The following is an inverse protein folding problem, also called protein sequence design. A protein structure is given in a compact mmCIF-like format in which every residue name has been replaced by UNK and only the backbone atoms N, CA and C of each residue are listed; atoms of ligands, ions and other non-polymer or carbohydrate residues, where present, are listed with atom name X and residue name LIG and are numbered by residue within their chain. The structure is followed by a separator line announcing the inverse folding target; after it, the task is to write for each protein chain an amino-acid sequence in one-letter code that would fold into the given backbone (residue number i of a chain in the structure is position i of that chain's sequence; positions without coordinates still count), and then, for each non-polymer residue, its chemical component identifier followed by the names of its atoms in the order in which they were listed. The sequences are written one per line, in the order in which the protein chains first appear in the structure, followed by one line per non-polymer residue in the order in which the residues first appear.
data_IF_253655136441
#
_entry.id   IF_253655136441
#
_cell.length_a   1.000
_cell.length_b   1.000
_cell.length_c   1.000
_cell.angle_alpha   90.00
_cell.angle_beta   90.00
_cell.angle_gamma   90.00
#
_symmetry.space_group_name_H-M   'P 1'
#
loop_
_entity.id
_entity.type
_entity.pdbx_description
1 polymer ?
#
# COMPACT_ATOMS: atom_id res chain seq x y z
N UNK A 1 -53.52 14.90 31.40
CA UNK A 1 -53.61 16.27 31.17
C UNK A 1 -52.42 16.56 31.35
N UNK A 2 -51.48 16.80 30.40
CA UNK A 2 -50.13 17.84 30.67
C UNK A 2 -50.98 19.43 30.47
N UNK A 3 -50.79 19.88 31.75
CA UNK A 3 -51.03 21.70 32.19
C UNK A 3 -49.50 22.06 30.93
N UNK A 4 -50.50 23.29 30.23
CA UNK A 4 -49.31 23.90 29.34
C UNK A 4 -48.04 24.95 30.21
N UNK A 5 -46.74 23.97 30.35
CA UNK A 5 -45.65 24.69 30.81
C UNK A 5 -45.52 25.45 30.41
N UNK A 6 -45.42 26.91 30.71
CA UNK A 6 -45.35 28.07 29.96
C UNK A 6 -43.98 28.25 30.55
N UNK A 7 -43.36 29.01 29.86
CA UNK A 7 -41.59 29.38 30.04
C UNK A 7 -41.27 30.56 29.83
N UNK A 8 -41.20 31.88 30.38
CA UNK A 8 -40.64 32.90 30.06
C UNK A 8 -39.59 33.03 29.31
N UNK A 9 -39.50 33.95 28.05
CA UNK A 9 -38.43 33.78 27.83
C UNK A 9 -36.87 34.71 27.92
N UNK A 10 -36.07 34.21 27.57
CA UNK A 10 -34.56 34.70 28.52
C UNK A 10 -34.41 36.21 27.92
N UNK A 11 -34.52 37.23 28.60
CA UNK A 11 -33.51 38.46 27.92
C UNK A 11 -32.17 38.35 27.49
N UNK A 12 -31.83 38.74 26.38
CA UNK A 12 -30.53 38.90 25.98
C UNK A 12 -29.70 39.07 26.39
N UNK A 13 -28.05 38.20 26.96
CA UNK A 13 -27.29 38.34 27.53
C UNK A 13 -26.22 39.36 26.70
N UNK A 14 -25.47 40.09 28.01
CA UNK A 14 -24.56 40.69 27.68
C UNK A 14 -23.25 39.83 27.06
N UNK A 15 -23.37 38.72 27.87
CA UNK A 15 -22.31 37.51 27.39
C UNK A 15 -22.48 36.99 25.72
N UNK A 16 -23.51 36.99 24.96
CA UNK A 16 -24.06 36.62 24.09
C UNK A 16 -22.96 37.32 22.93
N UNK A 17 -22.39 36.83 21.65
CA UNK A 17 -21.41 37.43 20.80
C UNK A 17 -22.35 38.56 20.09
N UNK A 18 -21.46 39.73 20.09
CA UNK A 18 -22.42 41.15 19.59
C UNK A 18 -23.55 40.87 18.23
N UNK A 19 -22.76 40.08 17.05
CA UNK A 19 -23.85 39.50 15.98
C UNK A 19 -25.54 39.46 16.51
N UNK A 20 -25.03 38.59 17.26
CA UNK A 20 -26.30 37.70 17.50
C UNK A 20 -27.66 38.63 18.57
N UNK A 21 -26.94 39.53 19.39
CA UNK A 21 -27.67 40.07 20.13
C UNK A 21 -29.10 41.13 19.74
N UNK A 22 -28.92 42.01 18.77
CA UNK A 22 -30.20 42.37 18.47
C UNK A 22 -30.98 41.90 17.80
N UNK A 23 -31.01 40.11 16.94
CA UNK A 23 -31.47 39.31 16.48
C UNK A 23 -32.54 39.22 17.46
N UNK A 24 -31.40 38.26 18.48
CA UNK A 24 -32.23 37.44 19.70
C UNK A 24 -32.93 38.52 20.47
N UNK A 25 -32.74 39.89 20.49
CA UNK A 25 -33.74 40.74 21.51
C UNK A 25 -35.33 40.82 20.58
N UNK A 26 -35.03 40.98 19.34
CA UNK A 26 -36.30 41.34 18.35
C UNK A 26 -36.58 39.80 18.70
N UNK A 27 -36.71 38.96 18.54
CA UNK A 27 -37.28 37.75 18.54
C UNK A 27 -37.76 37.28 20.10
N UNK A 28 -37.39 38.17 21.44
CA UNK A 28 -37.83 37.91 22.55
C UNK A 28 -38.15 38.48 22.61
N UNK A 29 -38.27 40.15 22.04
CA UNK A 29 -39.42 40.98 22.29
C UNK A 29 -41.39 40.25 21.62
N UNK A 30 -40.58 39.85 20.43
CA UNK A 30 -41.43 38.83 19.59
C UNK A 30 -42.66 38.28 20.26
N UNK A 31 -42.03 37.42 20.84
CA UNK A 31 -42.36 36.05 21.75
C UNK A 31 -42.44 36.02 23.12
N UNK A 32 -42.57 36.49 23.83
CA UNK A 32 -42.60 36.31 25.17
C UNK A 32 -43.18 35.40 26.30
N UNK A 33 -43.33 34.22 26.01
CA UNK A 33 -43.59 32.95 26.18
C UNK A 33 -42.92 31.72 24.97
N UNK A 34 -42.74 30.59 25.71
CA UNK A 34 -42.83 29.88 25.39
C UNK A 34 -43.49 28.18 25.28
N UNK A 35 -43.81 27.53 24.71
CA UNK A 35 -44.66 26.09 25.47
C UNK A 35 -43.16 25.49 25.08
N UNK A 36 -43.63 24.33 26.58
CA UNK A 36 -42.16 23.21 26.38
C UNK A 36 -41.72 22.71 24.70
N UNK A 37 -42.88 22.46 24.38
CA UNK A 37 -42.48 21.74 22.81
C UNK A 37 -41.44 22.17 22.27
N UNK A 38 -41.86 23.81 22.23
CA UNK A 38 -41.19 24.74 21.19
C UNK A 38 -39.49 25.21 22.29
N UNK A 39 -39.17 24.65 22.85
CA UNK A 39 -38.36 24.76 23.86
C UNK A 39 -36.50 24.57 22.69
N UNK A 40 -35.76 24.73 22.87
CA UNK A 40 -34.34 24.74 22.36
C UNK A 40 -33.68 24.80 23.16
N UNK A 41 -32.56 23.86 23.22
CA UNK A 41 -31.72 23.73 24.28
C UNK A 41 -30.38 25.08 23.74
N UNK A 42 -30.14 25.64 24.88
CA UNK A 42 -29.34 26.24 24.42
C UNK A 42 -27.77 25.85 23.93
N UNK A 43 -27.52 24.69 24.08
CA UNK A 43 -26.43 24.16 23.40
C UNK A 43 -26.41 24.15 22.15
N UNK A 44 -27.97 24.53 20.95
CA UNK A 44 -27.73 24.86 19.98
C UNK A 44 -27.95 26.14 19.46
N UNK A 45 -27.60 26.76 20.38
CA UNK A 45 -27.32 28.71 20.29
C UNK A 45 -27.07 28.89 19.10
N UNK A 46 -25.78 28.43 18.75
CA UNK A 46 -25.16 28.62 17.64
C UNK A 46 -25.57 28.28 16.11
N UNK A 47 -26.64 27.40 16.38
CA UNK A 47 -27.48 26.72 15.24
C UNK A 47 -28.83 27.13 14.57
N UNK A 48 -29.40 28.14 15.96
CA UNK A 48 -30.65 28.46 15.81
C UNK A 48 -31.27 30.26 16.23
N UNK A 49 -30.13 30.61 16.93
CA UNK A 49 -30.66 31.87 17.32
C UNK A 49 -30.87 33.33 16.45
N UNK A 50 -30.93 32.92 15.38
CA UNK A 50 -31.62 34.16 14.61
C UNK A 50 -33.00 33.68 14.24
N UNK A 51 -33.50 32.44 14.71
CA UNK A 51 -34.81 32.44 14.65
C UNK A 51 -35.30 31.57 15.50
N UNK A 52 -35.19 30.91 16.33
CA UNK A 52 -35.96 30.93 17.56
C UNK A 52 -35.33 31.46 19.05
N UNK A 53 -36.33 32.21 20.07
CA UNK A 53 -36.32 32.60 21.52
C UNK A 53 -35.38 31.15 22.39
N UNK A 54 -34.81 31.67 23.23
CA UNK A 54 -34.63 30.71 24.56
C UNK A 54 -35.34 30.79 25.92
N UNK A 55 -35.63 29.62 26.64
CA UNK A 55 -36.46 30.03 27.60
C UNK A 55 -35.35 30.60 28.86
N UNK A 56 -35.63 30.95 30.31
CA UNK A 56 -35.29 31.30 31.62
C UNK A 56 -36.43 30.88 32.22
N UNK A 57 -35.96 30.08 33.36
CA UNK A 57 -35.18 29.32 33.79
C UNK A 57 -34.87 28.23 32.28
N UNK A 58 -34.11 27.41 31.66
CA UNK A 58 -34.13 26.77 31.21
C UNK A 58 -34.52 24.68 31.85
N UNK A 59 -35.52 24.14 30.87
CA UNK A 59 -36.06 23.20 31.37
C UNK A 59 -34.36 22.20 31.81
N UNK A 60 -34.47 21.46 32.39
CA UNK A 60 -34.04 20.35 32.92
C UNK A 60 -33.55 19.18 31.46
N UNK A 61 -32.51 18.64 30.95
CA UNK A 61 -32.44 17.83 29.67
C UNK A 61 -33.49 16.67 30.17
N UNK A 62 -33.75 16.02 31.37
CA UNK A 62 -34.68 15.07 31.76
C UNK A 62 -36.37 15.62 31.00
N UNK A 63 -36.44 16.76 31.03
CA UNK A 63 -37.48 17.34 30.77
C UNK A 63 -37.79 17.43 29.21
N UNK A 64 -36.93 17.93 28.25
CA UNK A 64 -36.05 17.84 27.23
C UNK A 64 -36.11 16.49 26.37
N UNK A 65 -36.00 15.53 27.19
CA UNK A 65 -36.01 14.14 26.22
C UNK A 65 -37.33 13.62 26.48
N UNK A 66 -38.11 14.33 27.18
CA UNK A 66 -39.39 13.49 27.44
C UNK A 66 -40.69 13.79 26.64
N UNK A 67 -40.11 15.14 25.97
CA UNK A 67 -40.75 15.69 25.02
C UNK A 67 -40.26 15.65 23.41
N UNK A 68 -40.89 15.87 22.00
CA UNK A 68 -40.13 15.24 20.84
C UNK A 68 -38.98 16.06 20.83
N UNK A 69 -38.09 15.53 20.06
CA UNK A 69 -36.79 16.51 19.44
C UNK A 69 -35.90 16.99 20.61
N UNK A 70 -35.95 16.16 21.89
CA UNK A 70 -34.59 16.25 23.05
C UNK A 70 -34.09 17.57 23.28
N UNK A 71 -35.33 18.71 22.71
CA UNK A 71 -34.40 20.02 22.44
C UNK A 71 -33.66 20.58 21.50
N UNK A 72 -33.72 19.92 20.69
CA UNK A 72 -32.96 20.16 19.48
C UNK A 72 -33.54 20.58 18.08
N UNK A 73 -33.42 21.32 17.60
CA UNK A 73 -34.46 22.84 16.26
C UNK A 73 -34.44 21.76 15.69
N UNK A 74 -35.55 22.15 14.94
CA UNK A 74 -35.62 21.11 13.61
C UNK A 74 -34.76 21.56 12.38
N UNK A 75 -34.22 20.84 11.32
CA UNK A 75 -33.85 21.06 10.16
C UNK A 75 -34.33 22.27 9.48
N UNK A 76 -35.72 22.54 9.13
CA UNK A 76 -36.40 23.62 8.49
C UNK A 76 -35.50 24.43 9.18
N UNK A 77 -35.55 24.76 10.36
CA UNK A 77 -35.19 26.07 11.21
C UNK A 77 -33.59 26.61 10.87
N UNK A 78 -33.10 25.29 11.19
CA UNK A 78 -31.40 25.53 10.91
C UNK A 78 -31.03 25.80 9.47
N UNK A 79 -31.59 25.27 8.44
CA UNK A 79 -31.76 26.36 6.64
C UNK A 79 -32.27 27.28 6.92
N UNK A 80 -33.26 28.09 7.99
CA UNK A 80 -33.35 29.15 7.86
C UNK A 80 -32.46 30.08 8.47
N UNK A 81 -31.80 29.12 9.26
CA UNK A 81 -30.47 29.99 10.00
C UNK A 81 -29.87 30.38 9.54
N UNK A 82 -29.14 29.60 8.60
CA UNK A 82 -27.81 29.62 7.46
C UNK A 82 -28.08 30.15 6.55
N UNK A 83 -29.41 30.45 6.02
CA UNK A 83 -29.75 31.72 4.68
C UNK A 83 -29.67 32.89 5.81
N UNK A 84 -30.05 32.76 7.03
CA UNK A 84 -29.79 34.67 7.69
C UNK A 84 -28.42 34.60 7.93
N UNK A 85 -27.61 33.57 8.21
CA UNK A 85 -25.98 33.61 8.61
C UNK A 85 -25.36 34.19 7.12
N UNK A 86 -25.57 33.63 6.05
CA UNK A 86 -25.52 34.23 4.81
C UNK A 86 -25.73 35.57 4.34
N UNK A 87 -26.69 35.93 4.48
CA UNK A 87 -27.12 36.82 4.55
C UNK A 87 -26.57 38.01 5.55
N UNK A 88 -26.56 37.65 6.93
CA UNK A 88 -25.96 38.93 7.91
C UNK A 88 -24.06 39.01 7.66
N UNK A 89 -23.39 38.44 6.89
CA UNK A 89 -22.36 37.47 6.86
C UNK A 89 -21.53 39.45 6.23
N UNK A 90 -22.39 40.02 5.60
CA UNK A 90 -21.58 41.80 5.09
C UNK A 90 -21.91 42.60 6.20
N UNK A 91 -22.50 42.29 7.53
CA UNK A 91 -23.22 43.27 8.55
C UNK A 91 -21.85 42.94 9.56
N UNK A 92 -21.04 42.19 9.54
CA UNK A 92 -19.90 41.24 10.15
C UNK A 92 -18.71 42.17 10.64
N UNK A 93 -18.17 42.48 11.89
CA UNK A 93 -16.93 43.11 12.01
C UNK A 93 -16.00 41.90 12.36
N UNK A 94 -15.02 42.46 12.61
CA UNK A 94 -13.71 42.01 12.19
C UNK A 94 -13.08 41.16 13.26
N UNK A 95 -13.29 41.53 14.63
CA UNK A 95 -13.48 41.27 16.21
C UNK A 95 -14.32 39.87 16.46
N UNK A 96 -15.35 39.91 15.37
CA UNK A 96 -16.86 38.77 15.46
C UNK A 96 -16.26 37.87 14.52
N UNK A 97 -15.33 37.50 13.36
CA UNK A 97 -15.30 36.78 12.67
C UNK A 97 -15.18 35.70 12.93
N UNK A 98 -13.99 35.45 13.66
CA UNK A 98 -13.98 33.99 14.15
C UNK A 98 -15.23 33.37 14.90
N UNK A 99 -15.88 33.79 15.75
CA UNK A 99 -17.07 33.19 16.56
C UNK A 99 -18.33 33.11 15.52
N UNK A 100 -18.63 33.86 14.40
CA UNK A 100 -19.71 33.64 13.20
C UNK A 100 -19.01 32.61 12.77
N UNK A 101 -17.90 32.39 12.09
CA UNK A 101 -17.15 31.06 11.24
C UNK A 101 -17.74 29.92 12.31
N UNK A 102 -17.28 30.34 14.15
CA UNK A 102 -17.70 28.87 14.88
C UNK A 102 -19.21 28.63 14.81
N UNK A 103 -20.27 29.61 15.00
CA UNK A 103 -21.35 29.11 14.40
C UNK A 103 -21.71 28.54 13.09
N UNK A 104 -21.38 28.90 12.19
CA UNK A 104 -21.54 28.88 10.60
C UNK A 104 -20.81 27.39 10.43
N UNK A 105 -20.01 26.62 11.21
CA UNK A 105 -19.55 25.58 11.06
C UNK A 105 -20.37 24.51 11.80
N UNK A 106 -20.70 25.06 13.18
CA UNK A 106 -21.89 24.13 13.86
C UNK A 106 -23.25 23.66 13.15
N UNK A 107 -23.61 24.96 12.28
CA UNK A 107 -24.67 25.00 11.61
C UNK A 107 -24.05 24.03 10.12
N UNK A 108 -23.61 23.82 9.62
CA UNK A 108 -23.10 22.76 8.56
C UNK A 108 -23.12 21.82 9.51
N UNK A 109 -22.56 21.67 10.74
CA UNK A 109 -21.69 20.13 11.39
C UNK A 109 -23.42 19.35 11.83
N UNK A 110 -24.13 20.39 12.16
CA UNK A 110 -25.51 19.68 12.57
C UNK A 110 -26.48 19.42 11.26
N UNK A 111 -26.65 20.02 10.26
CA UNK A 111 -27.19 19.67 9.51
C UNK A 111 -26.48 17.99 8.57
N UNK A 112 -25.06 18.05 9.17
CA UNK A 112 -24.46 16.89 7.95
C UNK A 112 -24.82 15.56 9.18
N UNK A 113 -25.23 16.54 10.76
CA UNK A 113 -25.38 15.08 11.47
C UNK A 113 -26.93 14.11 10.91
N UNK A 114 -27.77 15.50 10.75
CA UNK A 114 -29.31 15.12 10.40
C UNK A 114 -29.21 14.87 8.60
N UNK A 115 -28.83 14.14 7.86
CA UNK A 115 -28.88 14.39 6.59
C UNK A 115 -30.12 14.10 6.26
N UNK A 116 -30.79 12.48 6.79
CA UNK A 116 -31.87 12.43 5.98
C UNK A 116 -33.25 13.17 6.30
N UNK A 117 -33.36 14.10 7.63
CA UNK A 117 -34.16 15.15 7.91
C UNK A 117 -33.75 16.69 7.52
N UNK A 118 -32.63 17.24 6.96
CA UNK A 118 -32.22 18.14 6.33
C UNK A 118 -32.27 18.01 5.40
N UNK A 119 -32.04 16.56 3.88
CA UNK A 119 -32.68 16.72 2.79
C UNK A 119 -33.93 17.02 2.81
N UNK A 120 -34.72 16.40 3.76
CA UNK A 120 -36.17 16.49 3.49
C UNK A 120 -36.87 17.65 3.52
N UNK A 121 -36.27 19.27 4.26
CA UNK A 121 -36.91 19.66 4.59
C UNK A 121 -35.60 20.77 3.87
N UNK A 122 -34.83 20.69 2.97
CA UNK A 122 -34.08 21.20 1.94
C UNK A 122 -34.86 22.14 0.95
N UNK A 123 -34.90 23.15 0.98
CA UNK A 123 -35.50 24.09 0.17
C UNK A 123 -34.53 24.68 -0.65
N UNK A 124 -34.25 24.22 -2.09
CA UNK A 124 -33.12 25.25 -2.57
C UNK A 124 -33.56 26.45 -2.48
N UNK A 125 -32.85 27.27 -1.95
CA UNK A 125 -33.00 29.04 -1.22
C UNK A 125 -31.76 29.86 -2.67
N UNK A 126 -32.89 31.23 -3.26
CA UNK A 126 -32.38 32.02 -3.97
C UNK A 126 -30.78 32.03 -3.52
N UNK A 127 -30.65 32.58 -2.05
CA UNK A 127 -29.29 32.55 -1.57
C UNK A 127 -28.21 32.22 -1.68
N UNK A 128 -27.17 32.52 -2.25
CA UNK A 128 -25.90 31.81 -1.61
C UNK A 128 -25.66 31.22 -0.58
N UNK A 129 -25.81 30.25 0.05
CA UNK A 129 -25.66 29.55 0.98
C UNK A 129 -24.35 29.01 2.00
N UNK A 130 -23.57 28.87 0.67
CA UNK A 130 -22.30 28.10 0.95
C UNK A 130 -20.77 29.21 1.17
N UNK A 131 -20.17 29.14 2.11
CA UNK A 131 -18.74 29.57 2.25
C UNK A 131 -17.39 28.76 1.75
N UNK A 132 -16.86 29.02 0.62
CA UNK A 132 -16.43 28.25 -0.19
C UNK A 132 -14.69 28.79 -0.24
N UNK A 133 -14.01 28.15 0.62
CA UNK A 133 -12.85 29.08 1.46
C UNK A 133 -11.73 27.82 1.84
N UNK A 134 -10.46 28.50 1.74
CA UNK A 134 -9.32 27.80 1.87
C UNK A 134 -9.01 27.46 2.96
N UNK A 135 -9.20 28.80 3.84
CA UNK A 135 -9.16 28.35 5.09
C UNK A 135 -9.70 27.85 5.89
N UNK A 136 -9.36 27.03 6.95
CA UNK A 136 -10.15 25.71 8.05
C UNK A 136 -9.92 26.71 9.38
N UNK A 137 -9.48 27.52 10.20
CA UNK A 137 -9.38 27.83 10.76
C UNK A 137 -10.11 29.31 11.30
N UNK A 138 -11.20 29.35 11.84
CA UNK A 138 -11.47 30.48 12.04
C UNK A 138 -11.32 31.93 12.24
N UNK A 139 -10.37 32.18 13.27
CA UNK A 139 -9.28 32.90 13.58
C UNK A 139 -8.32 33.71 12.27
N UNK A 140 -8.08 32.78 10.90
CA UNK A 140 -7.33 33.62 10.54
C UNK A 140 -7.54 33.51 9.09
N UNK A 141 -9.48 33.76 9.20
CA UNK A 141 -10.23 34.39 7.51
C UNK A 141 -10.41 35.78 7.82
N UNK A 142 -9.38 36.40 6.77
CA UNK A 142 -10.38 37.67 6.42
C UNK A 142 -11.19 38.21 6.05
N UNK A 143 -11.85 39.05 6.91
CA UNK A 143 -13.22 39.99 6.84
C UNK A 143 -13.65 40.31 5.03
N UNK A 144 -13.04 40.27 4.10
CA UNK A 144 -13.20 40.57 2.85
C UNK A 144 -13.53 39.19 2.47
N UNK A 145 -12.67 38.10 2.63
CA UNK A 145 -13.19 36.60 2.13
C UNK A 145 -14.43 35.77 2.82
N UNK A 146 -14.73 36.58 4.25
CA UNK A 146 -15.72 36.13 4.36
C UNK A 146 -16.99 36.86 3.66
N UNK A 147 -16.80 37.93 3.45
CA UNK A 147 -18.19 38.48 2.46
C UNK A 147 -17.95 38.38 0.95
N UNK A 148 -17.02 37.50 0.25
CA UNK A 148 -16.92 37.83 -1.15
C UNK A 148 -17.23 35.89 -1.45
N UNK A 149 -16.56 35.37 -0.68
CA UNK A 149 -16.47 33.72 -1.32
C UNK A 149 -17.73 33.11 -0.75
N UNK A 150 -19.22 33.20 -0.97
CA UNK A 150 -20.37 32.76 -0.79
C UNK A 150 -20.84 32.40 -1.87
N UNK A 151 -21.17 31.06 -2.08
CA UNK A 151 -21.66 30.74 -3.62
C UNK A 151 -22.79 29.81 -3.26
N UNK A 152 -23.25 29.36 -4.44
CA UNK A 152 -24.72 28.32 -4.42
C UNK A 152 -24.29 27.03 -4.87
N UNK A 153 -25.35 25.87 -4.10
CA UNK A 153 -24.53 24.67 -4.28
C UNK A 153 -24.40 24.14 -6.14
N UNK A 154 -25.61 25.00 -6.98
CA UNK A 154 -25.02 24.42 -8.23
C UNK A 154 -23.58 24.58 -8.96
N UNK A 155 -23.01 26.01 -8.26
CA UNK A 155 -21.70 26.24 -8.69
C UNK A 155 -20.74 25.62 -8.34
N UNK A 156 -20.78 24.84 -7.25
CA UNK A 156 -20.07 23.82 -6.81
C UNK A 156 -19.44 22.36 -7.11
N UNK A 157 -18.57 21.71 -6.96
CA UNK A 157 -17.87 20.36 -7.83
C UNK A 157 -17.09 19.71 -7.13
N UNK A 158 -17.13 18.59 -6.96
CA UNK A 158 -17.26 17.54 -5.67
C UNK A 158 -15.65 17.12 -6.63
N UNK A 159 -14.82 16.75 -6.13
CA UNK A 159 -13.63 15.73 -6.83
C UNK A 159 -13.37 16.51 -7.75
N UNK A 160 -13.32 17.86 -7.84
CA UNK A 160 -12.21 18.43 -8.99
C UNK A 160 -10.62 18.97 -8.11
N UNK A 161 -9.64 18.74 -9.20
CA UNK A 161 -8.70 19.38 -8.77
C UNK A 161 -8.49 20.73 -8.83
N UNK A 162 -8.82 21.74 -9.70
CA UNK A 162 -8.87 23.25 -9.98
C UNK A 162 -10.37 23.52 -10.47
N UNK A 163 -10.55 25.11 -9.94
CA UNK A 163 -11.45 25.53 -10.48
C UNK A 163 -11.99 26.11 -11.96
N UNK A 164 -12.72 25.78 -12.40
CA UNK A 164 -13.31 25.79 -13.64
C UNK A 164 -14.41 26.73 -13.93
N UNK A 165 -14.48 28.03 -14.36
CA UNK A 165 -15.43 28.91 -13.96
C UNK A 165 -16.52 28.75 -15.20
N UNK A 166 -17.88 28.95 -14.70
CA UNK A 166 -18.45 29.47 -13.66
C UNK A 166 -18.36 28.60 -12.71
N UNK A 167 -17.74 27.34 -12.25
CA UNK A 167 -17.78 25.93 -11.25
C UNK A 167 -16.77 26.00 -10.48
N UNK A 168 -16.77 26.20 -8.97
CA UNK A 168 -15.75 26.30 -8.67
C UNK A 168 -15.87 24.54 -7.25
N UNK A 169 -14.44 24.54 -7.32
CA UNK A 169 -13.87 23.10 -6.50
C UNK A 169 -14.48 23.33 -4.86
N UNK A 170 -14.89 22.40 -4.29
CA UNK A 170 -14.89 22.36 -2.99
C UNK A 170 -13.83 22.87 -2.36
N UNK A 171 -13.87 23.87 -1.50
CA UNK A 171 -12.59 24.11 -0.63
C UNK A 171 -12.36 23.49 0.90
N UNK A 172 -11.23 23.29 1.08
CA UNK A 172 -11.33 22.43 2.25
C UNK A 172 -12.48 22.82 3.44
N UNK A 173 -12.18 23.80 3.25
CA UNK A 173 -13.58 24.27 4.62
C UNK A 173 -14.95 23.74 4.26
N UNK A 174 -15.47 23.89 3.54
CA UNK A 174 -16.67 22.92 2.96
C UNK A 174 -16.26 21.69 2.50
N UNK A 175 -14.88 21.14 2.38
CA UNK A 175 -14.11 19.37 2.15
C UNK A 175 -14.89 18.79 3.72
N UNK A 176 -15.34 19.30 4.54
CA UNK A 176 -15.64 18.29 5.94
C UNK A 176 -17.10 17.96 5.69
N UNK A 177 -17.96 18.70 4.73
CA UNK A 177 -19.55 18.24 4.89
C UNK A 177 -19.91 18.11 3.64
N UNK A 178 -18.86 17.22 2.71
CA UNK A 178 -18.77 16.45 1.35
C UNK A 178 -20.46 15.75 1.62
N UNK A 179 -20.48 14.84 2.81
CA UNK A 179 -21.94 13.91 2.74
C UNK A 179 -23.16 15.00 2.61
N UNK A 180 -22.86 16.60 3.06
CA UNK A 180 -23.96 17.11 3.24
C UNK A 180 -24.20 17.24 1.94
N UNK A 181 -23.15 18.04 1.18
CA UNK A 181 -23.11 18.62 0.15
C UNK A 181 -23.34 17.38 -1.02
N UNK A 182 -23.25 15.81 -1.04
CA UNK A 182 -23.21 15.03 -2.32
C UNK A 182 -24.77 14.85 -2.23
N UNK A 183 -25.96 14.59 -0.95
CA UNK A 183 -26.90 14.35 -0.46
C UNK A 183 -27.55 15.37 -0.79
N UNK A 184 -27.59 16.58 -1.07
CA UNK A 184 -28.48 17.54 -1.51
C UNK A 184 -28.13 18.06 -3.28
N UNK A 185 -27.27 17.04 -3.64
CA UNK A 185 -27.08 17.28 -5.08
C UNK A 185 -25.79 17.66 -5.42
N UNK A 186 -25.17 18.55 -5.28
CA UNK A 186 -23.74 18.68 -5.75
C UNK A 186 -22.71 17.40 -6.77
N UNK A 187 -22.40 17.82 -7.75
CA UNK A 187 -22.26 17.36 -8.87
C UNK A 187 -21.01 16.69 -8.46
N UNK A 188 -20.71 15.47 -8.80
CA UNK A 188 -19.55 15.29 -8.76
C UNK A 188 -18.32 14.79 -9.87
N UNK A 189 -16.70 15.50 -10.07
CA UNK A 189 -16.57 15.08 -11.37
C UNK A 189 -16.13 13.41 -11.53
N UNK A 190 -16.19 12.65 -12.95
CA UNK A 190 -16.09 11.06 -12.93
C UNK A 190 -14.99 11.53 -13.65
N UNK A 191 -13.82 11.26 -13.54
CA UNK A 191 -12.54 10.70 -13.91
C UNK A 191 -13.05 9.04 -14.80
N UNK A 192 -12.91 9.22 -16.05
CA UNK A 192 -12.95 7.89 -16.61
C UNK A 192 -12.02 7.02 -16.51
N UNK A 193 -11.90 5.63 -16.59
CA UNK A 193 -10.67 4.91 -16.05
C UNK A 193 -9.75 5.16 -17.20
N UNK A 194 -8.45 5.32 -16.98
CA UNK A 194 -7.50 5.23 -17.96
C UNK A 194 -7.12 3.98 -18.30
N UNK A 195 -7.32 2.83 -18.77
CA UNK A 195 -6.63 2.03 -19.45
C UNK A 195 -5.10 2.29 -19.95
N UNK A 196 -4.19 2.16 -19.41
CA UNK A 196 -2.93 2.84 -19.65
C UNK A 196 -2.28 1.72 -21.21
N UNK A 197 -2.28 2.26 -21.86
CA UNK A 197 -1.87 1.47 -23.27
C UNK A 197 -1.04 -0.04 -22.77
N UNK A 198 -1.18 -0.63 -23.18
CA UNK A 198 -0.68 -2.08 -22.76
C UNK A 198 1.28 -1.84 -23.07
N UNK A 199 2.39 -1.47 -21.69
CA UNK A 199 3.63 -1.46 -22.27
C UNK A 199 3.86 -2.90 -22.29
N UNK A 200 3.48 -3.50 -23.85
CA UNK A 200 3.89 -4.71 -24.35
C UNK A 200 5.26 -4.83 -23.73
N UNK A 201 5.11 -5.97 -22.75
CA UNK A 201 6.52 -5.90 -21.96
C UNK A 201 7.56 -6.00 -22.58
N UNK A 202 8.68 -5.26 -22.85
CA UNK A 202 9.72 -5.01 -24.03
C UNK A 202 10.49 -6.13 -23.20
N UNK A 203 10.23 -7.10 -24.26
CA UNK A 203 11.31 -8.86 -23.43
C UNK A 203 12.23 -8.61 -23.40
N UNK A 204 13.32 -8.04 -21.95
CA UNK A 204 14.37 -7.79 -22.04
C UNK A 204 15.29 -8.28 -23.03
N UNK A 205 16.68 -7.96 -23.51
CA UNK A 205 17.37 -8.34 -24.22
C UNK A 205 17.98 -9.92 -23.84
N UNK A 206 18.23 -9.97 -22.67
CA UNK A 206 17.94 -11.35 -21.97
C UNK A 206 16.92 -12.22 -21.95
N UNK A 207 15.89 -11.89 -22.22
CA UNK A 207 14.50 -12.68 -22.09
C UNK A 207 14.84 -13.18 -23.63
N UNK A 208 15.16 -12.37 -24.80
CA UNK A 208 14.89 -12.64 -26.52
C UNK A 208 16.17 -13.79 -26.51
N UNK A 209 17.24 -13.12 -25.53
CA UNK A 209 18.28 -14.58 -25.89
C UNK A 209 18.21 -15.54 -25.38
N UNK A 210 17.16 -15.94 -24.24
CA UNK A 210 16.66 -17.09 -24.23
C UNK A 210 15.91 -17.61 -24.78
N UNK A 211 14.96 -16.94 -25.49
CA UNK A 211 14.06 -17.44 -26.37
C UNK A 211 14.68 -18.16 -27.43
N UNK A 212 15.86 -17.43 -28.46
CA UNK A 212 16.59 -17.95 -29.17
C UNK A 212 17.27 -18.96 -28.59
N UNK A 213 18.22 -19.08 -27.73
CA UNK A 213 18.32 -20.29 -26.76
C UNK A 213 17.29 -21.66 -26.55
N UNK A 214 15.63 -21.24 -26.64
CA UNK A 214 15.02 -22.60 -26.78
C UNK A 214 14.55 -22.71 -27.99
N UNK A 215 14.85 -21.80 -28.55
CA UNK A 215 14.06 -22.31 -30.24
C UNK A 215 16.10 -23.07 -30.95
N UNK A 216 16.92 -23.01 -30.00
CA UNK A 216 18.20 -23.83 -31.15
C UNK A 216 18.62 -22.51 -31.64
N UNK A 217 18.34 -21.22 -32.46
CA UNK A 217 18.36 -20.10 -33.41
C UNK A 217 20.04 -19.44 -32.73
N UNK A 218 20.85 -19.51 -33.63
CA UNK A 218 21.80 -18.62 -33.83
C UNK A 218 22.90 -19.91 -32.64
N UNK A 219 22.47 -20.77 -32.26
CA UNK A 219 24.08 -22.06 -31.38
C UNK A 219 25.21 -22.37 -32.04
N UNK A 220 26.10 -21.88 -31.68
CA UNK A 220 27.31 -22.29 -32.36
C UNK A 220 28.22 -23.07 -31.73
N UNK A 221 27.82 -24.07 -30.58
CA UNK A 221 28.35 -25.02 -29.86
C UNK A 221 27.10 -26.03 -29.20
N UNK A 222 27.47 -27.10 -29.21
CA UNK A 222 26.49 -28.11 -28.41
C UNK A 222 27.67 -28.83 -27.62
N UNK A 223 26.96 -29.25 -26.41
CA UNK A 223 27.57 -30.08 -25.54
C UNK A 223 26.74 -31.54 -25.15
N UNK A 224 27.92 -32.34 -25.22
CA UNK A 224 27.25 -34.36 -25.34
C UNK A 224 27.78 -34.37 -23.67
N UNK A 225 26.80 -35.02 -22.92
CA UNK A 225 26.78 -35.66 -21.54
C UNK A 225 26.10 -36.81 -21.48
N UNK A 226 26.05 -37.90 -20.96
CA UNK A 226 25.47 -39.29 -20.94
C UNK A 226 24.36 -39.33 -22.07
N UNK A 227 25.52 -39.08 -23.44
CA UNK A 227 24.48 -39.12 -24.96
C UNK A 227 23.22 -38.27 -25.01
N UNK A 228 23.23 -37.20 -24.31
CA UNK A 228 22.51 -36.23 -24.14
C UNK A 228 23.03 -35.40 -25.02
N UNK A 229 22.42 -34.49 -25.59
CA UNK A 229 23.40 -33.05 -26.39
C UNK A 229 22.34 -31.23 -25.88
N UNK A 230 23.20 -30.65 -25.69
CA UNK A 230 22.77 -29.18 -25.31
C UNK A 230 23.34 -28.34 -26.17
N UNK A 231 22.56 -27.71 -27.23
CA UNK A 231 23.42 -26.79 -27.82
C UNK A 231 23.18 -25.21 -27.24
N UNK A 232 24.06 -24.53 -27.21
CA UNK A 232 23.86 -23.39 -26.91
C UNK A 232 25.09 -22.42 -27.56
N UNK A 233 25.38 -20.53 -27.10
CA UNK A 233 25.63 -20.01 -27.80
C UNK A 233 27.02 -19.13 -27.01
N UNK A 234 28.37 -20.24 -27.37
CA UNK A 234 29.64 -19.56 -27.26
C UNK A 234 29.56 -18.25 -26.59
N UNK A 235 28.99 -17.40 -27.05
CA UNK A 235 29.03 -16.07 -26.50
C UNK A 235 28.57 -15.77 -25.24
N UNK A 236 27.64 -16.08 -24.98
CA UNK A 236 26.90 -16.12 -23.51
C UNK A 236 27.32 -16.93 -22.38
N UNK A 237 27.99 -18.40 -23.07
CA UNK A 237 28.92 -19.06 -21.70
C UNK A 237 30.05 -18.47 -21.26
N UNK A 238 30.76 -17.66 -22.93
CA UNK A 238 31.99 -17.39 -22.34
C UNK A 238 32.15 -15.79 -21.12
N UNK A 239 30.91 -15.35 -21.38
CA UNK A 239 30.24 -14.33 -20.58
C UNK A 239 30.16 -14.56 -19.52
N UNK A 240 29.83 -15.76 -19.08
CA UNK A 240 29.18 -16.65 -17.54
C UNK A 240 30.04 -17.30 -16.93
N UNK A 241 31.29 -17.96 -17.80
CA UNK A 241 32.39 -19.12 -17.42
C UNK A 241 33.96 -18.53 -17.75
N UNK A 242 34.61 -18.34 -16.99
CA UNK A 242 35.92 -17.76 -17.72
C UNK A 242 36.75 -19.22 -18.09
N UNK A 243 36.27 -20.99 -18.24
CA UNK A 243 36.52 -22.00 -18.28
C UNK A 243 35.95 -21.79 -19.60
N UNK A 244 34.91 -21.24 -20.01
CA UNK A 244 34.21 -21.40 -21.90
C UNK A 244 35.04 -20.72 -22.21
N UNK A 245 35.14 -19.01 -21.58
CA UNK A 245 35.80 -18.16 -22.68
C UNK A 245 37.14 -18.42 -23.20
N UNK A 246 37.93 -18.91 -22.30
CA UNK A 246 39.00 -19.97 -22.61
C UNK A 246 39.29 -20.98 -23.30
N UNK A 247 38.05 -21.80 -23.40
CA UNK A 247 38.19 -22.84 -24.02
C UNK A 247 37.75 -22.17 -25.53
N UNK A 248 36.92 -21.19 -25.77
CA UNK A 248 36.09 -21.28 -27.25
C UNK A 248 37.62 -19.74 -27.89
N UNK A 249 38.32 -19.26 -26.80
CA UNK A 249 39.45 -17.83 -27.55
C UNK A 249 40.63 -17.89 -26.87
N UNK A 250 40.90 -18.96 -26.03
CA UNK A 250 42.38 -19.50 -25.50
C UNK A 250 43.12 -19.65 -27.00
N UNK A 251 44.70 -19.70 -26.88
CA UNK A 251 45.85 -20.37 -27.19
C UNK A 251 45.39 -21.42 -27.58
N UNK A 252 44.76 -22.96 -27.11
CA UNK A 252 44.42 -24.06 -27.51
C UNK A 252 42.64 -24.56 -27.76
N UNK A 253 42.46 -23.17 -28.36
CA UNK A 253 40.34 -22.91 -28.60
C UNK A 253 40.77 -23.99 -29.34
N UNK A 254 39.36 -24.96 -29.51
CA UNK A 254 39.14 -26.13 -30.30
C UNK A 254 38.95 -24.98 -31.54
N UNK A 255 39.55 -25.21 -33.21
CA UNK A 255 39.16 -24.84 -34.11
C UNK A 255 38.43 -25.67 -34.63
N UNK A 256 37.35 -26.04 -35.13
CA UNK A 256 37.06 -27.02 -35.76
C UNK A 256 36.96 -26.86 -37.50
N UNK A 257 37.77 -27.62 -37.70
CA UNK A 257 38.30 -27.21 -39.38
C UNK A 257 37.27 -27.74 -40.37
N UNK A 258 35.95 -27.36 -39.63
CA UNK A 258 34.60 -27.76 -40.77
C UNK A 258 34.18 -26.18 -40.84
N UNK A 259 34.28 -25.68 -41.53
CA UNK A 259 33.22 -24.48 -42.28
C UNK A 259 32.23 -24.68 -42.57
N UNK A 260 30.98 -25.10 -41.07
CA UNK A 260 29.52 -25.16 -41.60
C UNK A 260 28.63 -26.37 -40.49
N UNK A 261 29.75 -26.89 -39.41
CA UNK A 261 28.59 -28.20 -38.45
C UNK A 261 29.14 -27.33 -37.03
N UNK A 262 28.00 -27.52 -36.29
CA UNK A 262 27.97 -26.69 -34.58
C UNK A 262 29.31 -27.75 -34.28
N UNK A 263 30.29 -27.61 -33.20
CA UNK A 263 30.73 -28.22 -32.73
C UNK A 263 30.73 -28.57 -31.37
N UNK A 264 30.70 -30.39 -31.67
CA UNK A 264 30.11 -31.09 -30.20
C UNK A 264 31.31 -31.31 -29.57
N UNK A 265 31.16 -30.95 -28.29
CA UNK A 265 32.18 -30.98 -27.63
C UNK A 265 31.51 -32.06 -26.11
N UNK A 266 32.15 -33.23 -25.61
CA UNK A 266 31.93 -34.12 -25.37
C UNK A 266 32.26 -33.66 -24.11
N UNK A 267 31.65 -33.83 -22.60
CA UNK A 267 31.83 -33.84 -21.04
C UNK A 267 31.55 -35.12 -20.88
N UNK A 268 32.87 -35.57 -19.95
CA UNK A 268 32.77 -36.87 -19.14
C UNK A 268 32.38 -37.00 -18.09
N UNK A 269 32.92 -35.56 -17.27
CA UNK A 269 33.33 -35.14 -15.97
C UNK A 269 31.87 -35.01 -14.80
N UNK A 270 31.22 -34.96 -15.93
CA UNK A 270 29.77 -34.60 -14.80
C UNK A 270 28.29 -35.48 -15.61
N UNK A 271 27.14 -35.17 -14.97
CA UNK A 271 25.93 -36.07 -15.56
C UNK A 271 25.48 -34.99 -16.06
N UNK A 272 24.63 -35.57 -17.29
CA UNK A 272 23.28 -34.25 -18.26
C UNK A 272 22.78 -33.00 -17.27
N UNK A 273 22.20 -33.32 -16.15
CA UNK A 273 21.86 -32.64 -15.16
C UNK A 273 22.28 -31.63 -14.40
N UNK A 274 23.88 -32.27 -13.97
CA UNK A 274 25.10 -30.81 -13.61
C UNK A 274 24.94 -30.02 -15.18
N UNK A 275 25.45 -30.82 -15.88
CA UNK A 275 25.99 -29.64 -17.30
C UNK A 275 24.57 -28.53 -17.60
N UNK A 276 23.10 -29.34 -17.62
CA UNK A 276 22.05 -28.59 -17.96
C UNK A 276 21.89 -27.37 -17.01
N UNK A 277 22.39 -27.80 -15.28
CA UNK A 277 22.01 -26.65 -14.63
C UNK A 277 23.35 -25.41 -15.01
N UNK A 278 24.64 -26.00 -15.42
CA UNK A 278 25.30 -24.84 -15.44
C UNK A 278 25.12 -24.20 -16.73
N UNK A 279 24.68 -24.59 -17.76
CA UNK A 279 24.10 -23.79 -18.99
C UNK A 279 22.98 -23.25 -18.74
N UNK A 280 21.82 -23.44 -17.60
CA UNK A 280 20.46 -22.73 -17.68
C UNK A 280 21.32 -21.33 -17.05
N UNK A 281 21.90 -21.85 -15.70
CA UNK A 281 22.70 -20.59 -14.88
C UNK A 281 23.09 -19.62 -15.74
N UNK A 282 23.34 -19.85 -17.01
CA UNK A 282 23.99 -19.32 -17.84
C UNK A 282 22.74 -18.16 -19.10
N UNK A 283 21.78 -18.10 -19.21
CA UNK A 283 20.66 -18.03 -19.63
C UNK A 283 19.21 -17.36 -18.57
N UNK A 284 19.60 -17.55 -17.22
CA UNK A 284 18.83 -16.76 -16.38
C UNK A 284 19.39 -15.59 -15.26
N UNK A 285 18.32 -14.68 -15.61
CA UNK A 285 19.21 -13.66 -14.50
C UNK A 285 18.43 -14.11 -13.05
N UNK A 286 17.13 -14.12 -13.16
CA UNK A 286 16.60 -14.91 -11.51
C UNK A 286 16.12 -16.18 -12.27
N UNK A 287 16.36 -17.49 -11.76
CA UNK A 287 15.89 -18.85 -11.78
C UNK A 287 16.41 -19.21 -10.47
N UNK A 288 15.30 -20.17 -10.08
CA UNK A 288 15.33 -21.16 -8.66
C UNK A 288 15.82 -22.21 -9.18
N UNK A 289 17.08 -22.14 -10.13
CA UNK A 289 17.72 -23.78 -10.44
C UNK A 289 17.57 -24.92 -9.08
N UNK A 290 17.60 -24.65 -7.78
CA UNK A 290 18.32 -25.80 -6.97
C UNK A 290 16.57 -25.44 -6.67
N UNK A 291 15.64 -25.29 -6.79
CA UNK A 291 14.02 -25.80 -5.90
C UNK A 291 13.94 -26.80 -5.75
N UNK A 292 13.84 -27.91 -6.41
CA UNK A 292 14.10 -29.00 -6.28
C UNK A 292 14.99 -29.95 -5.38
N UNK A 293 16.39 -29.33 -5.06
CA UNK A 293 17.44 -29.81 -4.38
C UNK A 293 17.08 -29.27 -3.08
N UNK A 294 16.48 -28.25 -2.60
CA UNK A 294 16.09 -28.00 -1.53
C UNK A 294 15.45 -29.28 -0.38
N UNK A 295 16.46 -29.22 1.31
CA UNK A 295 15.29 -30.15 2.20
C UNK A 295 13.49 -29.83 2.31
N UNK A 296 13.22 -30.45 2.11
CA UNK A 296 11.95 -30.26 2.42
C UNK A 296 11.25 -31.04 3.61
N UNK A 297 10.28 -31.11 4.83
CA UNK A 297 10.16 -31.26 5.96
C UNK A 297 9.38 -32.62 5.71
N UNK A 298 8.99 -33.35 4.76
CA UNK A 298 8.52 -34.87 4.37
C UNK A 298 9.72 -35.66 3.80
N UNK A 299 10.90 -34.71 3.20
CA UNK A 299 11.56 -36.01 2.74
C UNK A 299 12.83 -37.12 3.64
N UNK A 300 12.42 -37.99 3.13
CA UNK A 300 13.40 -38.95 3.71
C UNK A 300 14.83 -39.30 3.46
N UNK A 301 15.38 -40.09 4.10
CA UNK A 301 16.79 -40.22 3.99
C UNK A 301 17.75 -40.20 2.59
N UNK A 302 17.26 -41.11 2.04
CA UNK A 302 17.04 -41.17 0.64
C UNK A 302 17.41 -40.30 -0.41
N UNK A 303 15.76 -39.40 -0.70
CA UNK A 303 16.21 -38.49 -1.23
C UNK A 303 17.21 -36.53 -0.07
N UNK A 304 17.13 -36.84 0.71
CA UNK A 304 18.30 -35.96 1.32
C UNK A 304 19.61 -36.47 0.69
N UNK A 305 19.68 -37.28 0.28
CA UNK A 305 21.13 -37.89 0.05
C UNK A 305 21.36 -37.44 -1.65
N UNK A 306 20.25 -38.20 -2.24
CA UNK A 306 20.32 -37.50 -3.63
C UNK A 306 20.37 -35.84 -4.05
N UNK A 307 19.41 -35.24 -2.78
CA UNK A 307 19.40 -33.72 -3.01
C UNK A 307 21.39 -33.45 -3.18
N UNK A 308 21.50 -33.83 -1.54
CA UNK A 308 23.08 -33.42 -1.16
C UNK A 308 24.34 -33.87 -2.26
N UNK A 309 23.77 -35.37 -3.06
CA UNK A 309 25.35 -35.24 -4.18
C UNK A 309 24.74 -34.68 -5.53
N UNK A 310 23.53 -33.99 -5.84
CA UNK A 310 23.38 -33.42 -6.51
C UNK A 310 23.64 -31.65 -6.69
N UNK A 311 23.61 -30.96 -5.69
CA UNK A 311 24.49 -29.87 -5.16
C UNK A 311 25.66 -30.23 -5.24
N UNK A 312 26.57 -31.09 -4.08
CA UNK A 312 27.90 -31.39 -4.58
C UNK A 312 28.84 -31.59 -5.87
N UNK A 313 27.92 -32.32 -6.93
CA UNK A 313 28.57 -32.12 -8.49
C UNK A 313 28.00 -30.71 -8.49
N UNK A 314 27.00 -30.16 -8.48
CA UNK A 314 26.82 -28.84 -8.75
C UNK A 314 28.22 -28.36 -8.36
N UNK A 315 28.31 -28.16 -7.12
CA UNK A 315 29.62 -27.43 -6.49
C UNK A 315 31.08 -27.42 -6.94
N UNK A 316 31.28 -28.96 -7.39
CA UNK A 316 32.31 -29.30 -8.05
C UNK A 316 32.38 -29.16 -9.69
N UNK A 317 31.31 -29.11 -10.42
CA UNK A 317 31.21 -28.30 -11.44
C UNK A 317 30.95 -26.98 -11.43
N UNK A 318 30.75 -26.10 -11.11
CA UNK A 318 31.07 -24.32 -10.87
C UNK A 318 32.17 -23.94 -10.83
N UNK A 319 32.68 -24.43 -9.76
CA UNK A 319 34.68 -24.59 -9.56
C UNK A 319 35.22 -24.83 -10.61
N UNK A 320 34.74 -26.25 -11.08
CA UNK A 320 36.05 -26.39 -12.48
C UNK A 320 35.49 -25.70 -13.47
N UNK A 321 34.41 -25.35 -13.97
CA UNK A 321 33.52 -24.23 -14.96
C UNK A 321 33.99 -22.89 -14.79
N UNK A 322 34.92 -22.54 -13.70
CA UNK A 322 35.43 -21.29 -12.91
C UNK A 322 34.04 -20.20 -12.85
N UNK A 323 32.63 -20.65 -12.36
CA UNK A 323 31.57 -20.14 -12.65
C UNK A 323 31.30 -19.45 -11.08
N UNK A 324 32.18 -18.57 -10.31
CA UNK A 324 31.91 -17.92 -9.11
C UNK A 324 30.78 -17.82 -8.96
N UNK A 325 29.41 -17.12 -9.55
CA UNK A 325 28.34 -16.79 -8.99
C UNK A 325 27.69 -17.94 -8.77
N UNK A 326 27.65 -19.20 -9.85
CA UNK A 326 26.96 -20.11 -9.20
C UNK A 326 27.48 -21.59 -8.23
N UNK A 327 29.09 -20.97 -8.22
CA UNK A 327 29.69 -21.41 -6.96
C UNK A 327 28.95 -20.98 -5.46
N UNK A 328 29.10 -19.98 -5.62
CA UNK A 328 28.35 -19.13 -4.32
C UNK A 328 27.09 -19.26 -4.09
N UNK A 329 25.93 -19.38 -5.27
CA UNK A 329 24.66 -19.63 -5.32
C UNK A 329 24.89 -21.52 -4.82
N UNK A 330 25.37 -22.08 -4.50
CA UNK A 330 24.97 -23.34 -4.30
C UNK A 330 25.43 -23.76 -3.13
N UNK A 331 26.72 -22.73 -2.84
CA UNK A 331 26.54 -22.55 -0.96
C UNK A 331 25.75 -21.95 -0.55
N UNK A 332 24.89 -21.06 -0.77
CA UNK A 332 23.79 -20.42 -0.45
C UNK A 332 22.83 -21.54 -0.05
N UNK A 333 22.26 -22.66 -1.23
CA UNK A 333 21.30 -23.31 -0.48
C UNK A 333 21.55 -24.17 -0.22
N UNK A 334 22.84 -24.68 0.36
CA UNK A 334 23.25 -26.07 1.39
C UNK A 334 23.57 -25.36 2.78
N UNK A 335 23.70 -23.55 2.96
CA UNK A 335 23.42 -23.70 4.06
C UNK A 335 21.96 -23.44 5.05
N UNK A 336 20.86 -23.39 4.12
CA UNK A 336 19.65 -23.37 5.13
C UNK A 336 18.95 -25.10 5.54
N UNK A 337 19.58 -25.96 4.75
CA UNK A 337 19.78 -27.66 4.73
C UNK A 337 20.98 -27.93 5.76
N UNK A 338 21.70 -27.16 6.11
CA UNK A 338 23.37 -28.11 6.58
C UNK A 338 22.82 -28.67 7.74
N UNK A 339 21.86 -28.76 8.37
CA UNK A 339 21.89 -29.73 9.71
C UNK A 339 21.24 -30.52 8.88
N UNK A 340 20.82 -31.20 7.90
CA UNK A 340 20.26 -32.52 7.67
C UNK A 340 21.25 -33.10 6.41
N UNK A 341 22.16 -32.41 5.88
CA UNK A 341 23.43 -32.36 4.82
C UNK A 341 24.62 -32.74 5.57
N UNK A 342 24.85 -32.20 6.73
CA UNK A 342 26.23 -33.07 7.22
C UNK A 342 26.15 -33.62 8.52
N UNK A 343 26.73 -34.95 8.72
CA UNK A 343 25.74 -36.03 9.46
C UNK A 343 27.72 -36.62 10.14
N UNK A 344 27.51 -36.52 10.96
CA UNK A 344 28.97 -37.92 11.83
C UNK A 344 29.10 -38.78 10.56
N UNK A 345 28.56 -39.26 9.83
CA UNK A 345 29.02 -40.59 8.48
C UNK A 345 29.94 -39.98 7.34
N UNK A 346 28.93 -38.83 7.37
CA UNK A 346 29.06 -38.29 5.57
C UNK A 346 30.56 -36.89 6.03
N UNK A 347 30.42 -36.61 7.28
CA UNK A 347 31.47 -35.56 7.26
C UNK A 347 32.63 -35.24 6.82
N UNK A 348 33.33 -36.05 6.70
CA UNK A 348 35.21 -36.22 6.17
C UNK A 348 34.96 -36.37 4.30
N UNK A 349 33.67 -36.66 4.28
CA UNK A 349 33.74 -36.75 2.72
C UNK A 349 33.08 -35.50 2.23
N UNK A 350 32.61 -34.54 2.99
CA UNK A 350 31.91 -33.17 2.50
C UNK A 350 33.21 -32.26 2.90
N UNK A 351 33.77 -32.57 3.99
CA UNK A 351 34.75 -31.92 4.31
C UNK A 351 36.28 -31.85 2.91
N UNK A 352 36.20 -32.93 2.49
CA UNK A 352 37.03 -33.20 1.35
C UNK A 352 36.87 -32.08 -0.01
N UNK A 353 35.55 -32.49 -0.08
CA UNK A 353 34.48 -32.05 -1.77
C UNK A 353 34.66 -30.57 -1.13
N UNK A 354 34.71 -29.88 0.17
CA UNK A 354 34.88 -28.09 -0.18
C UNK A 354 36.10 -28.05 0.28
N UNK A 355 37.52 -28.59 0.29
CA UNK A 355 38.18 -28.56 0.05
C UNK A 355 38.80 -28.63 -1.25
N UNK A 356 38.66 -29.58 -1.98
CA UNK A 356 38.59 -29.98 -3.46
C UNK A 356 38.02 -28.62 -4.57
N UNK A 357 37.36 -28.18 -3.90
CA UNK A 357 35.96 -26.74 -4.41
C UNK A 357 36.49 -25.57 -4.10
N UNK A 358 37.42 -25.52 -3.26
CA UNK A 358 37.56 -24.31 -2.61
C UNK A 358 36.47 -23.44 -2.13
N UNK A 359 35.49 -24.67 -1.67
CA UNK A 359 34.24 -23.56 -0.74
C UNK A 359 34.82 -23.49 0.92
N UNK A 360 35.47 -22.39 0.97
CA UNK A 360 35.94 -22.13 2.46
C UNK A 360 34.71 -22.15 3.27
N UNK A 361 33.56 -21.41 3.55
CA UNK A 361 32.69 -21.20 4.47
C UNK A 361 32.49 -22.53 4.68
N UNK A 362 31.83 -23.73 3.45
CA UNK A 362 31.41 -24.65 3.90
C UNK A 362 32.51 -25.49 4.88
N UNK A 363 33.84 -25.61 4.16
CA UNK A 363 34.89 -25.58 4.99
C UNK A 363 35.05 -25.90 6.35
N UNK A 364 35.19 -24.66 7.04
CA UNK A 364 35.12 -24.24 8.39
C UNK A 364 34.12 -25.06 8.82
N UNK A 365 32.23 -24.53 8.58
CA UNK A 365 31.44 -25.52 9.27
C UNK A 365 32.12 -26.84 9.54
N UNK A 366 32.12 -27.75 8.32
CA UNK A 366 32.54 -28.98 8.20
C UNK A 366 33.78 -28.93 9.69
N UNK A 367 35.09 -28.39 9.92
CA UNK A 367 35.64 -28.61 10.48
C UNK A 367 35.81 -28.24 12.23
N UNK A 368 34.31 -27.13 11.86
CA UNK A 368 33.94 -27.18 13.62
C UNK A 368 33.18 -27.83 14.24
N UNK A 369 32.39 -28.79 13.20
CA UNK A 369 31.46 -29.89 13.34
C UNK A 369 32.06 -31.18 14.11
N UNK A 370 33.09 -30.72 13.10
CA UNK A 370 34.67 -32.41 13.52
C UNK A 370 34.63 -32.49 14.67
N UNK A 371 35.46 -30.96 14.88
CA UNK A 371 35.87 -30.62 16.69
C UNK A 371 34.89 -30.57 17.21
N UNK A 372 33.95 -30.41 17.26
CA UNK A 372 32.62 -30.58 18.28
C UNK A 372 32.25 -31.59 18.99
N UNK A 373 32.43 -32.80 17.69
CA UNK A 373 31.47 -33.97 17.93
C UNK A 373 32.48 -35.13 17.48
N UNK A 374 33.85 -35.06 17.90
CA UNK A 374 35.27 -35.89 17.74
C UNK A 374 34.85 -37.28 17.84
N UNK A 375 34.02 -37.67 19.36
CA UNK A 375 33.87 -38.83 19.90
C UNK A 375 32.57 -39.62 18.85
N UNK A 376 31.91 -38.87 18.22
CA UNK A 376 30.51 -39.58 17.82
C UNK A 376 31.01 -39.22 16.10
N UNK A 377 32.02 -38.82 15.64
CA UNK A 377 32.32 -39.15 13.99
C UNK A 377 32.88 -40.08 14.27
N UNK A 378 34.38 -40.23 15.13
CA UNK A 378 35.22 -41.29 15.32
C UNK A 378 34.23 -42.48 15.19
N UNK A 379 33.03 -42.77 16.26
CA UNK A 379 32.27 -44.12 16.61
C UNK A 379 31.65 -44.50 15.21
N UNK A 380 30.88 -43.58 13.89
CA UNK A 380 30.27 -43.48 12.84
C UNK A 380 31.75 -44.03 11.55
N UNK A 381 32.46 -43.56 12.01
CA UNK A 381 33.60 -43.74 11.03
C UNK A 381 33.75 -45.30 10.95
N UNK A 382 34.36 -45.69 12.17
CA UNK A 382 34.50 -47.00 12.74
C UNK A 382 33.14 -47.97 12.09
N UNK A 383 32.21 -47.64 12.29
CA UNK A 383 31.07 -48.13 12.15
C UNK A 383 30.63 -48.65 10.58
N UNK A 384 31.51 -47.57 10.02
CA UNK A 384 30.99 -47.68 8.15
C UNK A 384 32.43 -48.30 7.71
N UNK A 385 33.20 -49.08 8.11
CA UNK A 385 34.70 -49.59 7.35
C UNK A 385 34.05 -51.15 8.32
N UNK A 386 33.50 -51.38 9.47
CA UNK A 386 33.06 -52.59 9.51
C UNK A 386 31.68 -53.00 8.93
N UNK A 387 31.04 -52.34 7.93
CA UNK A 387 29.88 -52.44 7.27
C UNK A 387 30.24 -53.04 5.60
N UNK A 388 31.84 -52.43 5.22
CA UNK A 388 32.16 -52.42 4.33
C UNK A 388 32.97 -53.87 3.47
N UNK A 389 33.16 -54.32 4.51
CA UNK A 389 33.84 -55.94 5.06
C UNK A 389 32.74 -56.99 4.98
#
# INVERSE_FOLDING_TARGET
MASLLIFPVSPVSEREPQFRRLRMGILASQKRILSLRDIVSREYAAVCWSQIPFALPEPSTISLVKIGLNGQPNCATVWQHLAFLAESARFIDDATVGSFIEDLRRTYEFLQTNLQQSKATFNQPATAMWLNIEATVASSIPLEVLRTSWTSLEKLLLDSPCDAPPLMTVQPFLGRFLSLLKDLGCKSLYYPPITPPSSGAAKSTFGLLRELWQENILTDVEFEAEGSTISAHKLILASRSMYCRTQFHGPWASRSESKGSTEVIPIKEMTYTTLKILIDFCYYEEHDWAADMRVKENDDFSVIEDKLASLGATLEAADRWLMEDLHTDVQRHLIPGIRCFIRPDNVEDFSKIAEDTNAHDLRNYCEEYRLRNAETVLFATEADKSSNT
#
